data_IF_538525670116
#
_entry.id   IF_538525670116
#
_cell.length_a   1.000
_cell.length_b   1.000
_cell.length_c   1.000
_cell.angle_alpha   90.00
_cell.angle_beta   90.00
_cell.angle_gamma   90.00
#
_symmetry.space_group_name_H-M   'P 1'
#
loop_
_entity.id
_entity.type
_entity.pdbx_description
1 polymer ?
#
# COMPACT_ATOMS: atom_id res chain seq x y z
N UNK A 1 0.84 19.19 -8.88
CA UNK A 1 0.23 18.88 -10.17
C UNK A 1 -1.36 19.50 -8.86
N UNK A 2 -1.89 21.28 -8.99
CA UNK A 2 -2.81 21.28 -7.97
C UNK A 2 -4.16 21.54 -9.20
N UNK A 3 -3.83 21.53 -10.79
CA UNK A 3 -4.74 22.53 -11.45
C UNK A 3 -3.88 21.26 -12.95
N UNK A 4 -5.46 20.24 -13.29
CA UNK A 4 -4.75 20.09 -14.62
C UNK A 4 -5.13 20.67 -15.54
N UNK A 5 -6.24 21.73 -15.56
CA UNK A 5 -6.27 22.80 -17.07
C UNK A 5 -4.70 23.18 -17.26
N UNK A 6 -4.25 23.95 -16.26
CA UNK A 6 -2.77 24.40 -16.51
C UNK A 6 -1.79 23.41 -17.23
N UNK A 7 -1.81 22.11 -16.71
CA UNK A 7 -1.00 20.95 -17.17
C UNK A 7 -1.30 20.92 -18.61
N UNK A 8 -2.40 20.80 -19.07
CA UNK A 8 -3.23 20.19 -20.41
C UNK A 8 -2.63 21.32 -21.49
N UNK A 9 -2.93 22.59 -21.04
CA UNK A 9 -2.77 24.04 -21.83
C UNK A 9 -1.17 23.80 -21.56
N UNK A 10 -0.75 23.95 -21.01
CA UNK A 10 1.03 23.51 -20.90
C UNK A 10 1.50 22.59 -22.15
N UNK A 11 1.10 21.30 -22.09
CA UNK A 11 0.91 20.30 -22.89
C UNK A 11 0.43 20.65 -24.38
N UNK A 12 -0.67 21.40 -24.90
CA UNK A 12 -0.86 21.62 -26.23
C UNK A 12 0.14 22.57 -26.51
N UNK A 13 1.21 23.76 -25.94
CA UNK A 13 1.95 24.44 -26.65
C UNK A 13 2.96 23.52 -26.98
N UNK A 14 3.56 22.32 -26.72
CA UNK A 14 4.57 21.54 -26.82
C UNK A 14 4.10 20.63 -27.98
N UNK A 15 5.13 20.64 -29.38
CA UNK A 15 4.68 20.21 -30.53
C UNK A 15 4.78 18.64 -29.88
N UNK A 16 3.41 17.80 -30.38
CA UNK A 16 2.86 17.00 -30.49
C UNK A 16 3.92 15.76 -30.92
N UNK A 17 4.14 15.14 -29.86
CA UNK A 17 5.31 14.27 -29.64
C UNK A 17 4.30 13.03 -28.97
N UNK A 18 5.38 11.63 -28.54
CA UNK A 18 5.10 10.47 -28.19
C UNK A 18 4.92 11.05 -26.66
N UNK A 19 5.86 11.72 -26.32
CA UNK A 19 5.86 12.14 -24.52
C UNK A 19 4.94 12.93 -24.85
N UNK A 20 3.84 13.83 -25.44
CA UNK A 20 3.26 14.51 -25.14
C UNK A 20 1.71 13.77 -24.83
N UNK A 21 1.69 12.81 -26.08
CA UNK A 21 0.78 12.04 -25.85
C UNK A 21 0.58 11.05 -24.49
N UNK A 22 1.94 10.70 -24.39
CA UNK A 22 2.25 9.52 -22.99
C UNK A 22 2.05 10.63 -21.56
N UNK A 23 2.45 11.96 -21.66
CA UNK A 23 2.34 12.82 -20.49
C UNK A 23 0.84 12.94 -20.31
N UNK A 24 -0.18 13.33 -21.34
CA UNK A 24 -1.38 13.69 -21.36
C UNK A 24 -2.24 12.57 -21.10
N UNK A 25 -2.28 10.66 -21.33
CA UNK A 25 -2.39 9.96 -20.61
C UNK A 25 -2.05 9.52 -19.29
N UNK A 26 -1.02 10.09 -18.78
CA UNK A 26 -0.80 9.77 -17.31
C UNK A 26 -1.32 10.71 -16.76
N UNK A 27 -1.66 12.12 -16.66
CA UNK A 27 -1.90 13.66 -16.23
C UNK A 27 -3.40 13.59 -15.51
N UNK A 28 -3.75 12.34 -15.45
CA UNK A 28 -5.12 11.79 -14.21
C UNK A 28 -4.13 11.18 -12.90
N UNK A 29 -3.40 9.98 -13.36
CA UNK A 29 -2.82 9.44 -12.02
C UNK A 29 -1.96 10.84 -11.70
N UNK A 30 -1.13 11.78 -12.55
CA UNK A 30 -0.37 12.43 -11.57
C UNK A 30 -0.98 13.37 -10.74
N UNK A 31 -2.24 13.65 -11.34
CA UNK A 31 -2.97 14.83 -10.26
C UNK A 31 -3.80 14.10 -9.10
N UNK A 32 -3.99 12.67 -9.40
CA UNK A 32 -4.34 12.17 -8.17
C UNK A 32 -3.13 11.81 -7.05
N UNK A 33 -2.02 11.81 -7.81
CA UNK A 33 -1.04 11.28 -6.51
C UNK A 33 -0.35 12.46 -6.56
N UNK A 34 -0.58 13.61 -6.65
CA UNK A 34 0.19 14.68 -6.30
C UNK A 34 -0.81 15.63 -5.69
N UNK A 35 -1.72 15.28 -5.27
CA UNK A 35 -3.28 16.01 -4.59
C UNK A 35 -2.92 15.67 -3.36
N UNK A 36 -2.15 14.67 -2.82
CA UNK A 36 -2.28 14.14 -1.60
C UNK A 36 -0.49 14.61 -0.81
N UNK A 37 0.09 15.33 -1.60
CA UNK A 37 1.44 15.81 -1.37
C UNK A 37 1.93 17.54 -0.84
N UNK A 38 1.93 17.34 0.20
CA UNK A 38 2.61 19.17 0.42
C UNK A 38 3.62 19.05 0.24
N UNK A 39 3.73 20.09 -0.22
CA UNK A 39 4.91 20.71 -0.97
C UNK A 39 5.19 22.09 -0.86
N UNK A 40 6.83 22.66 -0.19
CA UNK A 40 7.14 23.73 0.10
C UNK A 40 8.43 24.29 -0.62
N UNK A 41 8.48 25.57 -1.16
CA UNK A 41 10.18 25.48 -2.17
C UNK A 41 10.72 26.16 -0.36
N UNK A 42 12.14 25.58 -0.44
CA UNK A 42 13.22 26.30 0.53
C UNK A 42 14.48 26.61 -0.47
N UNK A 43 15.33 27.38 0.75
CA UNK A 43 16.64 27.90 0.40
C UNK A 43 17.39 27.73 1.18
N UNK A 44 18.50 26.48 1.37
CA UNK A 44 19.41 25.99 1.98
C UNK A 44 20.54 27.17 1.83
N UNK A 45 20.65 27.80 1.15
CA UNK A 45 21.53 29.02 1.28
C UNK A 45 21.22 30.22 1.93
N UNK A 46 19.76 30.62 1.96
CA UNK A 46 19.39 32.04 3.13
C UNK A 46 18.46 31.46 3.80
N UNK A 47 18.21 30.15 4.24
CA UNK A 47 17.56 29.77 5.21
C UNK A 47 16.10 29.93 5.16
N UNK A 48 15.28 30.47 3.76
CA UNK A 48 13.87 31.05 3.38
C UNK A 48 13.07 29.17 3.45
N UNK A 49 11.66 29.67 3.73
CA UNK A 49 11.30 28.72 3.49
C UNK A 49 11.30 27.24 4.53
N UNK A 50 11.91 27.52 5.41
CA UNK A 50 12.52 26.41 6.07
C UNK A 50 11.22 26.19 7.73
N UNK A 51 10.76 27.44 8.12
CA UNK A 51 9.75 27.23 8.99
C UNK A 51 8.27 26.66 8.33
N UNK A 52 8.52 26.66 7.17
CA UNK A 52 6.91 26.51 6.40
C UNK A 52 7.43 24.84 6.04
N UNK A 53 8.15 24.74 5.22
CA UNK A 53 8.60 22.82 5.94
C UNK A 53 8.34 22.29 7.16
N UNK A 54 8.70 22.82 8.08
CA UNK A 54 8.50 22.06 9.64
C UNK A 54 7.03 22.11 10.08
N UNK A 55 6.08 23.56 9.90
CA UNK A 55 4.96 23.72 10.08
C UNK A 55 3.96 21.88 9.09
N UNK A 56 4.55 22.26 7.53
CA UNK A 56 4.25 21.24 6.87
C UNK A 56 4.04 19.75 7.66
N UNK A 57 5.46 19.39 7.90
CA UNK A 57 5.60 17.93 8.81
C UNK A 57 4.62 18.18 9.76
N UNK A 58 4.47 18.90 10.78
CA UNK A 58 3.73 18.73 12.16
C UNK A 58 2.37 18.93 11.55
N UNK A 59 2.07 19.26 10.74
CA UNK A 59 0.69 19.13 10.48
C UNK A 59 0.28 17.81 9.43
N UNK A 60 1.60 17.16 8.70
CA UNK A 60 1.47 15.35 8.58
C UNK A 60 1.40 14.65 9.44
N UNK A 61 2.51 15.14 10.54
CA UNK A 61 2.36 14.22 11.51
C UNK A 61 1.09 14.11 12.11
N UNK A 62 0.26 14.94 12.12
CA UNK A 62 -1.07 15.36 12.84
C UNK A 62 -2.04 14.77 12.41
N UNK A 63 -1.94 14.47 10.68
CA UNK A 63 -2.22 14.15 9.98
C UNK A 63 -2.76 12.73 9.86
N UNK A 64 -1.51 11.75 9.85
CA UNK A 64 -0.94 10.57 10.19
C UNK A 64 -1.63 9.84 11.58
N UNK A 65 -1.70 10.67 12.75
CA UNK A 65 -2.37 10.09 13.68
C UNK A 65 -3.39 10.10 13.56
N UNK A 66 -4.37 10.69 13.10
CA UNK A 66 -5.79 10.91 13.30
C UNK A 66 -6.17 10.31 11.88
N UNK A 67 -5.67 10.16 10.58
CA UNK A 67 -6.23 9.52 10.32
C UNK A 67 -5.91 8.14 9.67
N UNK A 68 -4.69 7.91 9.34
CA UNK A 68 -3.93 6.44 9.47
C UNK A 68 -3.86 5.54 9.80
N UNK A 69 -3.50 6.07 10.98
CA UNK A 69 -3.24 5.32 12.33
C UNK A 69 -4.98 4.48 12.77
N UNK A 70 -6.05 4.98 12.35
CA UNK A 70 -7.40 4.48 13.18
C UNK A 70 -7.72 3.89 11.93
N UNK A 71 -7.30 3.89 10.54
CA UNK A 71 -7.26 3.42 9.81
C UNK A 71 -6.76 2.22 9.72
N UNK A 72 -5.55 1.78 9.60
CA UNK A 72 -4.05 0.93 10.23
C UNK A 72 -4.98 -0.15 11.12
N UNK A 73 -5.36 0.45 12.40
CA UNK A 73 -5.66 -0.80 13.46
C UNK A 73 -7.26 -1.26 13.12
N UNK A 74 -7.58 -0.49 12.50
CA UNK A 74 -9.22 -1.34 11.60
C UNK A 74 -8.76 -2.19 10.72
N UNK A 75 -7.76 -2.20 9.57
CA UNK A 75 -7.94 -3.21 9.29
C UNK A 75 -6.69 -4.42 9.57
N UNK A 76 -5.58 -3.64 10.40
CA UNK A 76 -5.78 -4.85 11.08
C UNK A 76 -6.42 -6.09 12.61
N UNK A 77 -7.52 -5.12 12.79
CA UNK A 77 -8.38 -6.04 13.56
C UNK A 77 -9.35 -7.28 12.92
N UNK A 78 -9.56 -6.86 11.78
CA UNK A 78 -10.57 -6.96 10.29
C UNK A 78 -9.54 -8.45 9.69
N UNK A 79 -8.29 -7.90 9.65
CA UNK A 79 -7.13 -9.60 9.17
C UNK A 79 -7.27 -10.26 10.54
N UNK A 80 -7.55 -9.89 11.75
CA UNK A 80 -7.13 -11.00 12.93
C UNK A 80 -8.28 -11.78 12.81
N UNK A 81 -9.48 -11.21 12.84
CA UNK A 81 -10.63 -11.72 12.43
C UNK A 81 -11.17 -12.63 11.69
N UNK A 82 -10.47 -12.72 10.49
CA UNK A 82 -10.35 -13.46 9.42
C UNK A 82 -9.40 -14.49 9.68
N UNK A 83 -8.46 -14.17 10.05
CA UNK A 83 -7.34 -15.25 10.14
C UNK A 83 -7.62 -16.37 11.22
N UNK A 84 -8.23 -15.92 12.37
CA UNK A 84 -9.04 -16.64 13.44
C UNK A 84 -10.43 -17.27 12.76
N UNK A 85 -11.23 -17.07 11.82
CA UNK A 85 -11.93 -17.73 11.25
C UNK A 85 -11.18 -18.71 10.35
N UNK A 86 -10.37 -18.76 9.29
CA UNK A 86 -9.71 -19.49 8.68
C UNK A 86 -9.22 -20.55 9.25
N UNK A 87 -8.24 -19.95 10.64
CA UNK A 87 -7.77 -21.69 11.67
C UNK A 87 -9.19 -22.14 11.71
N UNK A 88 -10.02 -21.84 12.35
CA UNK A 88 -11.25 -22.44 13.11
C UNK A 88 -12.16 -23.21 12.09
N UNK A 89 -11.91 -22.69 10.66
CA UNK A 89 -12.88 -23.97 9.57
C UNK A 89 -11.54 -24.56 9.16
N UNK A 90 -10.27 -24.24 9.37
CA UNK A 90 -9.27 -25.47 9.00
C UNK A 90 -9.18 -27.04 10.05
N UNK A 91 -9.49 -26.17 11.76
CA UNK A 91 -9.21 -27.12 12.84
C UNK A 91 -10.83 -27.69 12.45
N UNK A 92 -12.08 -27.16 11.76
CA UNK A 92 -13.04 -28.42 11.61
C UNK A 92 -12.98 -28.67 10.66
N UNK A 93 -12.33 -27.82 9.71
CA UNK A 93 -12.29 -29.78 8.45
C UNK A 93 -11.21 -30.47 8.45
N UNK A 94 -10.21 -30.44 9.66
CA UNK A 94 -9.40 -31.57 10.06
C UNK A 94 -10.12 -32.64 10.82
N UNK A 95 -10.73 -31.72 12.03
CA UNK A 95 -11.82 -32.86 12.47
C UNK A 95 -12.73 -33.38 11.32
N UNK A 96 -13.38 -33.27 10.76
CA UNK A 96 -14.45 -33.37 9.33
C UNK A 96 -13.81 -34.78 8.28
N UNK A 97 -12.60 -35.12 9.00
CA UNK A 97 -11.97 -36.86 8.12
C UNK A 97 -11.65 -35.83 6.76
N UNK A 98 -11.88 -35.08 5.66
CA UNK A 98 -11.58 -34.84 4.66
C UNK A 98 -10.13 -34.50 4.52
N UNK A 99 -9.04 -35.64 4.48
CA UNK A 99 -7.96 -35.66 3.62
C UNK A 99 -7.75 -34.70 2.18
N UNK A 100 -6.83 -33.65 2.97
CA UNK A 100 -6.53 -32.47 1.42
C UNK A 100 -5.96 -33.18 1.00
N UNK A 101 -6.87 -33.97 -0.63
CA UNK A 101 -6.39 -34.76 -1.50
C UNK A 101 -5.23 -33.78 -2.50
N UNK A 102 -4.38 -33.64 -1.87
CA UNK A 102 -3.00 -33.29 -2.71
C UNK A 102 -2.98 -34.30 -3.87
N UNK A 103 -3.54 -33.88 -4.85
CA UNK A 103 -3.14 -34.01 -6.26
C UNK A 103 -2.18 -33.38 -6.80
N UNK A 104 -1.03 -33.61 -7.14
CA UNK A 104 -0.02 -32.72 -8.09
C UNK A 104 1.31 -32.66 -7.90
N UNK A 105 1.81 -34.25 -7.57
CA UNK A 105 3.40 -34.79 -7.11
C UNK A 105 4.15 -34.05 -8.87
N UNK A 106 4.54 -32.97 -8.75
CA UNK A 106 5.47 -33.14 -9.71
C UNK A 106 6.73 -33.73 -9.63
N UNK A 107 7.30 -34.76 -9.65
CA UNK A 107 8.89 -35.04 -9.19
C UNK A 107 9.67 -34.15 -10.58
N UNK A 108 10.59 -33.72 -9.23
CA UNK A 108 12.18 -33.68 -9.87
C UNK A 108 13.24 -33.84 -8.84
N UNK A 109 13.16 -35.15 -8.37
CA UNK A 109 14.40 -35.69 -8.06
C UNK A 109 13.76 -35.52 -6.01
N UNK A 110 14.58 -35.93 -5.71
CA UNK A 110 14.35 -36.48 -3.80
C UNK A 110 13.86 -35.32 -2.67
N UNK A 111 13.63 -33.72 -3.38
CA UNK A 111 13.30 -32.86 -2.79
C UNK A 111 11.68 -32.56 -2.98
N UNK A 112 10.88 -32.89 -1.80
CA UNK A 112 9.86 -32.16 -2.02
C UNK A 112 9.45 -30.80 -2.05
N UNK A 113 8.84 -29.80 -3.00
CA UNK A 113 8.59 -28.37 -2.75
C UNK A 113 7.20 -28.86 -2.94
N UNK A 114 6.59 -27.72 -1.84
CA UNK A 114 4.91 -27.81 -1.76
C UNK A 114 4.86 -26.50 -2.28
N UNK A 115 4.20 -26.18 -3.57
CA UNK A 115 3.60 -25.07 -3.87
C UNK A 115 2.09 -24.76 -3.50
N UNK A 116 2.03 -24.10 -2.73
CA UNK A 116 0.67 -23.84 -2.34
C UNK A 116 0.05 -22.74 -3.39
N UNK A 117 -1.16 -22.84 -4.60
CA UNK A 117 -1.40 -22.20 -5.46
C UNK A 117 -2.67 -21.35 -4.52
N UNK A 118 -2.58 -20.57 -3.87
CA UNK A 118 -3.47 -19.46 -3.59
C UNK A 118 -3.74 -18.39 -4.18
N UNK A 119 -4.28 -18.84 -5.52
CA UNK A 119 -4.33 -17.90 -6.01
C UNK A 119 -6.26 -17.70 -6.73
N UNK A 120 -6.74 -17.99 -5.99
CA UNK A 120 -8.10 -17.57 -6.26
C UNK A 120 -9.19 -17.20 -5.51
N UNK A 121 -8.34 -16.38 -4.41
CA UNK A 121 -9.24 -15.92 -3.53
C UNK A 121 -8.59 -14.54 -2.89
N UNK A 122 -8.42 -13.73 -3.85
CA UNK A 122 -8.00 -12.23 -3.54
C UNK A 122 -8.99 -11.37 -4.05
N UNK A 123 -10.24 -11.23 -3.14
CA UNK A 123 -10.96 -10.07 -3.01
C UNK A 123 -9.57 -8.69 -2.78
N UNK A 124 -9.56 -7.78 -3.13
CA UNK A 124 -9.17 -6.75 -3.27
C UNK A 124 -8.43 -6.47 -1.08
N UNK A 125 -7.37 -6.93 -1.06
CA UNK A 125 -7.50 -7.48 0.70
C UNK A 125 -5.87 -6.37 0.08
N UNK A 126 -5.82 -5.18 1.08
CA UNK A 126 -4.62 -3.99 1.44
C UNK A 126 -4.21 -4.95 1.83
N UNK A 127 -2.73 -5.61 0.98
CA UNK A 127 -1.42 -6.01 1.81
C UNK A 127 -1.02 -5.43 2.75
N UNK A 128 -1.06 -5.62 4.26
CA UNK A 128 -0.18 -4.69 5.03
C UNK A 128 0.97 -5.64 4.43
N UNK A 129 2.02 -5.10 4.18
CA UNK A 129 3.39 -5.38 4.39
C UNK A 129 3.84 -6.34 5.12
N UNK A 130 4.68 -7.15 5.19
CA UNK A 130 5.80 -7.34 6.48
C UNK A 130 5.30 -8.45 7.28
N UNK A 131 6.30 -9.93 7.60
CA UNK A 131 5.91 -11.10 8.00
C UNK A 131 4.90 -10.89 9.37
N UNK A 132 4.11 -11.58 9.26
CA UNK A 132 3.30 -11.19 10.68
C UNK A 132 3.98 -11.07 12.11
N UNK A 133 5.09 -12.06 12.18
CA UNK A 133 6.27 -11.50 13.30
C UNK A 133 6.75 -10.25 13.09
N UNK A 134 7.06 -10.11 12.34
CA UNK A 134 7.55 -8.33 12.03
C UNK A 134 6.33 -7.38 12.37
N UNK A 135 5.07 -7.62 11.95
CA UNK A 135 4.08 -6.47 12.16
C UNK A 135 3.39 -6.53 14.00
N UNK A 136 3.62 -7.54 14.66
CA UNK A 136 3.46 -8.02 15.47
C UNK A 136 4.68 -7.05 16.43
N UNK A 137 6.30 -7.18 16.12
CA UNK A 137 7.36 -6.26 16.96
C UNK A 137 6.95 -4.79 16.59
N UNK A 138 6.51 -4.53 15.35
CA UNK A 138 5.88 -2.77 15.28
C UNK A 138 5.45 -2.67 15.89
N UNK A 139 3.72 -3.30 16.49
CA UNK A 139 3.18 -3.04 16.96
C UNK A 139 3.23 -2.19 18.63
N UNK A 140 3.99 -2.63 19.20
CA UNK A 140 4.59 -2.66 20.26
C UNK A 140 5.55 -1.56 20.73
N UNK A 141 6.15 -1.20 19.72
CA UNK A 141 6.71 0.03 19.90
C UNK A 141 6.51 1.66 19.36
N UNK A 142 5.77 1.94 20.84
CA UNK A 142 5.36 3.22 21.17
C UNK A 142 6.81 4.14 20.74
N UNK A 143 6.65 4.62 19.71
CA UNK A 143 7.30 6.01 18.91
C UNK A 143 6.56 7.22 19.73
N UNK A 144 7.41 7.71 20.53
CA UNK A 144 7.22 8.97 21.11
C UNK A 144 7.13 10.33 20.28
#
# INVERSE_FOLDING_TARGET
MQDFERFDEALEDARSSYMNDLSRSLSLVLDEFYCGLKTVCVSSATGEGFEDVMTAINESVEAYKKEYVPMYEKVLAEKRELDEQERKKREEEALKGKAVHVVGSAKLGDEEIVLETELNAKIDRIHLGGVDEENEEDAEVLRD
#
